data_IF_400938642841
#
_entry.id   IF_400938642841
#
_cell.length_a   1.000
_cell.length_b   1.000
_cell.length_c   1.000
_cell.angle_alpha   90.00
_cell.angle_beta   90.00
_cell.angle_gamma   90.00
#
_symmetry.space_group_name_H-M   'P 1'
#
loop_
_entity.id
_entity.type
_entity.pdbx_description
1 polymer ?
#
# COMPACT_ATOMS: atom_id res chain seq x y z
N UNK A 1 9.42 -8.56 -3.81
CA UNK A 1 9.08 -7.40 -4.66
C UNK A 1 7.45 -7.42 -4.42
N UNK A 2 7.26 -6.08 -4.34
CA UNK A 2 5.62 -5.33 -4.20
C UNK A 2 4.72 -5.17 -5.38
N UNK A 3 5.67 -5.18 -6.02
CA UNK A 3 4.80 -4.93 -7.45
C UNK A 3 3.23 -5.50 -8.19
N UNK A 4 2.32 -5.13 -8.48
CA UNK A 4 1.17 -5.65 -8.42
C UNK A 4 0.60 -6.18 -7.17
N UNK A 5 1.16 -5.99 -5.84
CA UNK A 5 0.35 -6.46 -4.44
C UNK A 5 -0.42 -5.47 -4.16
N UNK A 6 -2.01 -6.11 -3.51
CA UNK A 6 -2.57 -4.92 -3.00
C UNK A 6 -2.24 -4.94 -1.63
N UNK A 7 -1.79 -3.58 -0.84
CA UNK A 7 -1.52 -3.59 0.56
C UNK A 7 -2.75 -2.27 1.04
N UNK A 8 -3.14 -2.50 2.05
CA UNK A 8 -3.91 -1.81 3.53
C UNK A 8 -2.55 -1.35 3.90
N UNK A 9 -2.84 0.46 3.92
CA UNK A 9 -1.93 1.38 4.51
C UNK A 9 -2.81 2.11 5.35
N UNK A 10 -2.22 2.68 6.09
CA UNK A 10 -2.72 3.27 7.27
C UNK A 10 -2.85 4.58 7.33
N UNK A 11 -3.78 5.69 7.00
CA UNK A 11 -3.61 6.73 7.00
C UNK A 11 -3.94 7.69 8.70
N UNK A 12 -3.21 8.99 8.51
CA UNK A 12 -3.84 9.55 9.68
C UNK A 12 -4.70 10.79 9.19
N UNK A 13 -5.84 10.80 9.34
CA UNK A 13 -6.79 12.55 9.08
C UNK A 13 -6.88 12.83 10.57
N UNK A 14 -7.63 14.14 10.23
CA UNK A 14 -8.23 14.98 11.02
C UNK A 14 -9.88 15.11 11.15
N UNK A 15 -10.14 14.46 11.61
CA UNK A 15 -11.95 14.36 11.73
C UNK A 15 -12.15 15.96 11.83
N UNK A 16 -12.89 16.24 10.29
CA UNK A 16 -13.82 17.52 10.51
C UNK A 16 -14.69 17.91 11.59
N UNK A 17 -15.07 16.75 12.41
CA UNK A 17 -16.57 16.83 13.37
C UNK A 17 -16.21 16.72 14.18
N UNK A 18 -14.99 16.08 14.98
CA UNK A 18 -14.24 15.94 16.00
C UNK A 18 -13.13 16.98 16.52
N UNK A 19 -12.17 16.74 15.40
CA UNK A 19 -10.72 17.54 15.45
C UNK A 19 -9.77 17.10 16.02
N UNK A 20 -10.15 15.68 16.12
CA UNK A 20 -9.20 14.51 16.53
C UNK A 20 -8.80 13.79 15.44
N UNK A 21 -7.27 13.47 15.65
CA UNK A 21 -6.94 12.37 14.75
C UNK A 21 -7.14 11.06 14.73
N UNK A 22 -7.80 10.68 13.28
CA UNK A 22 -8.78 9.47 13.15
C UNK A 22 -7.19 8.76 12.27
N UNK A 23 -7.46 7.68 12.56
CA UNK A 23 -6.80 6.41 11.89
C UNK A 23 -7.87 5.48 10.75
N UNK A 24 -7.56 5.57 9.55
CA UNK A 24 -8.34 4.38 8.34
C UNK A 24 -6.97 3.79 8.08
N UNK A 25 -7.49 2.64 7.86
CA UNK A 25 -6.80 1.39 6.85
C UNK A 25 -7.41 1.42 5.47
N UNK A 26 -6.60 1.97 4.05
CA UNK A 26 -7.14 2.04 2.81
C UNK A 26 -6.62 1.12 2.18
N UNK A 27 -7.12 0.41 1.58
CA UNK A 27 -6.85 -0.45 0.53
C UNK A 27 -6.19 -0.06 -0.96
N UNK A 28 -5.08 -0.55 -1.56
CA UNK A 28 -4.33 0.52 -2.35
C UNK A 28 -3.72 -0.71 -3.03
N UNK A 29 -3.04 -0.78 -4.50
CA UNK A 29 -2.39 -1.19 -5.49
C UNK A 29 -1.30 -0.99 -5.88
N UNK A 30 0.22 -1.75 -5.86
CA UNK A 30 1.39 -1.52 -5.66
C UNK A 30 1.28 -1.25 -7.38
N UNK A 31 1.74 -0.27 -8.42
CA UNK A 31 1.73 -0.11 -9.14
C UNK A 31 2.81 0.53 -9.75
N UNK A 32 4.05 0.92 -9.21
CA UNK A 32 5.53 1.18 -9.44
C UNK A 32 5.94 0.43 -7.82
N UNK A 33 7.46 0.08 -8.31
CA UNK A 33 8.38 0.38 -7.16
C UNK A 33 9.60 1.03 -7.43
N UNK A 34 10.06 1.93 -6.71
CA UNK A 34 11.53 2.71 -6.86
C UNK A 34 12.49 1.59 -7.16
N UNK A 35 12.66 0.68 -7.95
CA UNK A 35 13.73 -0.41 -8.55
C UNK A 35 14.69 0.64 -9.59
N UNK A 36 13.71 1.50 -10.11
CA UNK A 36 14.78 2.62 -11.46
C UNK A 36 14.32 3.89 -11.23
N UNK A 37 15.83 4.43 -10.80
CA UNK A 37 15.89 5.80 -11.05
C UNK A 37 15.39 6.51 -11.96
N UNK A 38 14.02 6.87 -12.62
CA UNK A 38 13.04 7.62 -13.20
C UNK A 38 12.98 9.50 -12.58
N UNK A 39 14.48 9.60 -12.78
CA UNK A 39 14.49 11.33 -12.46
C UNK A 39 13.13 11.75 -13.77
N UNK A 40 12.28 12.50 -13.38
CA UNK A 40 11.55 13.25 -14.42
C UNK A 40 12.56 14.61 -14.21
N UNK A 41 12.00 15.67 -15.03
CA UNK A 41 12.81 16.39 -15.07
C UNK A 41 12.30 17.38 -13.93
N UNK A 42 11.74 17.18 -13.54
CA UNK A 42 10.70 18.28 -12.59
C UNK A 42 11.33 17.55 -10.75
N UNK A 43 11.78 16.24 -10.70
CA UNK A 43 12.16 15.28 -9.62
C UNK A 43 13.49 15.58 -9.19
N UNK A 44 13.84 17.07 -8.11
CA UNK A 44 15.20 16.99 -7.50
C UNK A 44 15.92 16.58 -6.21
N UNK A 45 14.75 15.57 -6.49
CA UNK A 45 15.08 14.31 -5.08
C UNK A 45 14.68 13.24 -5.54
N UNK A 46 15.67 12.17 -5.41
CA UNK A 46 15.64 10.27 -5.13
C UNK A 46 15.09 10.53 -4.31
N UNK A 47 13.47 9.12 -4.49
CA UNK A 47 13.03 8.79 -3.50
C UNK A 47 13.79 7.55 -2.57
N UNK A 48 13.68 7.62 -1.52
CA UNK A 48 14.58 6.24 -1.08
C UNK A 48 14.42 5.04 -1.56
N UNK A 49 14.81 3.90 -1.57
CA UNK A 49 14.61 2.69 -1.95
C UNK A 49 13.82 1.89 -1.02
N UNK A 50 12.57 1.89 -1.40
CA UNK A 50 11.40 1.12 -1.01
C UNK A 50 10.47 2.17 -1.10
N UNK A 51 10.33 3.14 -2.22
CA UNK A 51 9.36 3.85 -2.12
C UNK A 51 8.32 2.96 -3.39
N UNK A 52 6.88 2.78 -2.70
CA UNK A 52 6.25 2.06 -4.07
C UNK A 52 4.78 3.59 -4.50
N UNK A 53 4.97 3.50 -5.70
CA UNK A 53 3.56 4.08 -6.22
C UNK A 53 2.48 3.12 -6.13
N UNK A 54 1.36 3.96 -5.39
CA UNK A 54 0.32 2.85 -5.01
C UNK A 54 -1.29 4.12 -5.33
N UNK A 55 -1.93 2.66 -6.37
CA UNK A 55 -3.08 2.92 -6.63
C UNK A 55 -3.88 3.31 -5.91
N UNK A 56 -5.07 4.20 -5.70
CA UNK A 56 -5.93 4.09 -4.59
C UNK A 56 -7.46 4.40 -6.34
N UNK A 57 -7.82 3.34 -6.00
CA UNK A 57 -9.45 2.99 -6.68
C UNK A 57 -10.28 4.52 -6.33
N UNK A 58 -11.09 4.66 -7.40
CA UNK A 58 -11.96 5.93 -7.31
C UNK A 58 -13.18 5.28 -6.40
N UNK A 59 -13.54 6.27 -5.55
CA UNK A 59 -14.65 5.51 -4.86
C UNK A 59 -15.99 6.68 -4.90
N UNK A 60 -16.96 5.98 -5.83
CA UNK A 60 -17.62 6.50 -6.32
C UNK A 60 -18.51 7.56 -4.88
N UNK A 61 -18.78 6.52 -3.58
CA UNK A 61 -19.62 7.01 -2.44
C UNK A 61 -18.88 8.36 -2.20
N UNK A 62 -18.10 9.23 -1.90
CA UNK A 62 -17.20 9.82 -1.62
C UNK A 62 -16.77 10.62 -2.88
N UNK A 63 -16.97 10.29 -4.26
CA UNK A 63 -16.92 11.26 -5.27
C UNK A 63 -15.39 11.29 -5.69
N UNK A 64 -14.44 10.41 -5.51
CA UNK A 64 -13.06 10.62 -5.18
C UNK A 64 -12.86 9.58 -6.58
N UNK A 65 -11.75 10.68 -7.48
CA UNK A 65 -10.94 9.91 -8.74
C UNK A 65 -9.73 9.15 -8.28
N UNK A 66 -9.31 8.01 -9.37
CA UNK A 66 -8.73 7.27 -9.48
C UNK A 66 -7.47 8.37 -8.54
N UNK A 67 -6.74 7.89 -7.46
CA UNK A 67 -5.03 8.66 -7.60
C UNK A 67 -4.46 7.72 -7.49
N UNK A 68 -2.82 8.33 -7.38
CA UNK A 68 -1.78 7.81 -7.77
C UNK A 68 -0.50 8.23 -6.53
N UNK A 69 -0.63 7.50 -5.19
CA UNK A 69 0.66 8.50 -4.07
C UNK A 69 1.95 7.26 -4.28
N UNK A 70 2.78 8.32 -4.25
CA UNK A 70 4.19 7.93 -3.99
C UNK A 70 4.43 7.58 -1.94
N UNK A 71 4.56 6.48 -1.51
CA UNK A 71 4.55 6.26 -0.20
C UNK A 71 5.91 5.56 -0.19
N UNK A 72 6.63 5.55 1.30
CA UNK A 72 7.50 5.17 1.32
C UNK A 72 7.33 4.17 2.74
N UNK A 73 7.18 2.91 2.44
CA UNK A 73 6.74 1.85 3.36
C UNK A 73 7.51 1.07 3.86
N UNK A 74 8.42 1.61 5.29
CA UNK A 74 9.47 0.71 5.84
C UNK A 74 8.98 -0.37 6.28
N UNK A 75 10.05 -1.61 6.25
CA UNK A 75 9.49 -2.84 6.68
C UNK A 75 9.28 -2.79 8.56
N UNK A 76 9.74 -1.95 9.04
CA UNK A 76 9.74 -1.86 10.50
C UNK A 76 8.37 -1.37 10.59
N UNK A 77 7.27 -1.38 10.01
CA UNK A 77 5.85 -0.60 10.51
C UNK A 77 5.01 -1.31 9.67
N UNK A 78 5.87 -2.80 8.81
CA UNK A 78 4.85 -4.22 8.92
C UNK A 78 3.78 -4.38 9.92
N UNK A 79 2.45 -4.59 9.49
CA UNK A 79 1.70 -4.83 10.60
C UNK A 79 1.31 -3.88 12.03
N UNK A 80 1.96 -3.24 11.96
CA UNK A 80 1.63 -2.09 12.98
C UNK A 80 1.02 -1.19 13.13
N UNK A 81 0.46 -0.24 13.96
CA UNK A 81 -0.87 0.35 14.15
C UNK A 81 -0.04 2.02 14.45
N UNK A 82 0.64 2.08 13.23
CA UNK A 82 1.22 3.33 13.45
C UNK A 82 0.32 4.47 12.23
N UNK A 83 0.70 5.61 12.42
CA UNK A 83 0.45 6.28 10.84
C UNK A 83 1.79 5.68 9.89
N UNK A 84 1.35 5.33 8.65
CA UNK A 84 2.01 4.70 7.31
C UNK A 84 2.63 3.49 7.85
N UNK A 85 2.02 2.88 8.82
CA UNK A 85 1.29 1.20 9.19
C UNK A 85 1.04 0.82 7.67
N UNK A 86 1.73 -0.46 7.59
CA UNK A 86 0.90 -0.99 6.41
C UNK A 86 0.94 -2.80 6.40
N UNK A 87 -0.09 -3.27 5.48
CA UNK A 87 -0.15 -4.96 5.61
C UNK A 87 -0.32 -5.01 4.32
N UNK A 88 -0.31 -6.62 4.33
CA UNK A 88 -0.82 -7.29 3.07
C UNK A 88 -2.51 -7.37 2.54
N UNK A 89 -3.49 -6.80 1.69
CA UNK A 89 -4.73 -6.98 1.90
C UNK A 89 -5.10 -8.60 2.38
N UNK A 90 -6.81 -8.41 2.52
CA UNK A 90 -6.70 -9.77 2.56
C UNK A 90 -6.87 -10.80 1.76
N UNK A 91 -7.06 -10.17 0.49
CA UNK A 91 -7.24 -10.79 -0.99
C UNK A 91 -5.41 -11.58 -1.13
N UNK A 92 -4.37 -11.08 -1.20
CA UNK A 92 -3.13 -11.20 -1.09
C UNK A 92 -3.08 -12.26 -0.03
N UNK A 93 -3.42 -12.25 1.16
CA UNK A 93 -2.88 -13.01 2.18
C UNK A 93 -3.80 -14.47 2.06
N UNK A 94 -5.26 -14.50 1.43
CA UNK A 94 -5.65 -15.27 1.11
C UNK A 94 -5.06 -16.26 -0.51
N UNK A 95 -4.35 -15.56 -1.20
CA UNK A 95 -3.66 -15.77 -2.13
C UNK A 95 -2.65 -17.01 -2.02
N UNK A 96 -1.90 -15.77 -1.04
CA UNK A 96 -0.58 -16.61 -0.68
C UNK A 96 -0.92 -18.26 0.57
N UNK A 97 -2.04 -17.98 1.04
CA UNK A 97 -2.65 -19.39 2.19
C UNK A 97 -2.96 -20.24 1.02
N UNK A 98 -3.38 -19.95 0.05
CA UNK A 98 -3.86 -21.40 -1.47
C UNK A 98 -2.57 -21.33 -2.01
N UNK A 99 -1.77 -20.93 -1.95
CA UNK A 99 -0.24 -21.61 -2.55
C UNK A 99 0.03 -21.73 -2.07
N UNK A 100 0.13 -22.06 -0.51
CA UNK A 100 1.29 -22.71 0.82
C UNK A 100 0.12 -24.34 0.41
N UNK A 101 -1.38 -24.39 0.44
CA UNK A 101 -1.94 -25.34 1.09
C UNK A 101 -2.01 -26.28 -0.30
N UNK A 102 -1.90 -25.91 -2.06
CA UNK A 102 -1.25 -26.78 -2.50
C UNK A 102 -0.22 -27.03 -3.10
N UNK A 103 0.58 -26.48 -2.42
CA UNK A 103 2.42 -27.07 -2.43
C UNK A 103 2.13 -28.62 -1.51
N UNK A 104 1.49 -28.49 -0.82
CA UNK A 104 1.70 -29.48 0.28
C UNK A 104 0.47 -30.66 -0.02
N UNK A 105 -0.14 -30.32 -0.61
CA UNK A 105 -1.02 -32.07 -2.03
C UNK A 105 -0.06 -32.18 -2.79
N UNK A 106 0.70 -31.54 -3.67
CA UNK A 106 1.79 -32.21 -4.62
C UNK A 106 3.07 -32.88 -3.75
N UNK A 107 3.04 -32.65 -2.05
CA UNK A 107 4.43 -33.81 -1.89
C UNK A 107 3.41 -34.36 -0.78
N UNK A 108 2.41 -34.88 -1.20
CA UNK A 108 1.45 -36.32 -0.21
C UNK A 108 1.53 -37.33 -1.36
#
# INVERSE_FOLDING_TARGET
MLLGKKLEVRWRYTSTTTGLPVYMWCEGEVVADGEKDKASARCKKLLPAGALRIKWAADADFEEEESYVWSILRPCNFNKDVNMGWRFAACEIRKTAAVTGKRKQRNA
#
